data_IF_677658481202
#
_entry.id   IF_677658481202
#
_cell.length_a   1.000
_cell.length_b   1.000
_cell.length_c   1.000
_cell.angle_alpha   90.00
_cell.angle_beta   90.00
_cell.angle_gamma   90.00
#
_symmetry.space_group_name_H-M   'P 1'
#
loop_
_entity.id
_entity.type
_entity.pdbx_description
1 polymer ?
#
# COMPACT_ATOMS: atom_id res chain seq x y z
N UNK A 1 -16.47 39.61 -25.75
CA UNK A 1 -16.99 40.04 -24.74
C UNK A 1 -18.04 39.02 -24.19
N UNK A 2 -19.02 38.99 -25.02
CA UNK A 2 -20.05 38.06 -24.97
C UNK A 2 -19.59 36.32 -24.52
N UNK A 3 -18.61 36.22 -25.13
CA UNK A 3 -17.93 34.61 -24.94
C UNK A 3 -17.09 34.70 -23.37
N UNK A 4 -16.82 35.48 -22.88
CA UNK A 4 -16.45 36.02 -21.28
C UNK A 4 -17.68 35.76 -20.75
N UNK A 5 -18.37 35.99 -20.70
CA UNK A 5 -19.79 36.05 -19.54
C UNK A 5 -20.30 34.53 -19.92
N UNK A 6 -20.33 33.57 -20.86
CA UNK A 6 -20.39 32.38 -21.01
C UNK A 6 -20.07 31.44 -20.35
N UNK A 7 -18.70 31.97 -20.17
CA UNK A 7 -17.66 30.46 -19.20
C UNK A 7 -18.12 30.94 -17.68
N UNK A 8 -18.87 32.00 -17.23
CA UNK A 8 -18.75 32.54 -15.39
C UNK A 8 -20.84 32.65 -15.55
N UNK A 9 -21.01 31.63 -15.90
CA UNK A 9 -22.34 31.49 -15.85
C UNK A 9 -22.35 29.85 -15.46
N UNK A 10 -21.72 28.97 -15.04
CA UNK A 10 -21.88 27.81 -14.67
C UNK A 10 -22.54 28.20 -13.26
N UNK A 11 -23.83 28.27 -12.99
CA UNK A 11 -24.29 28.02 -11.50
C UNK A 11 -23.31 27.65 -10.69
N UNK A 12 -23.18 27.67 -9.41
CA UNK A 12 -22.25 26.77 -8.65
C UNK A 12 -23.22 25.56 -8.20
N UNK A 13 -22.25 24.57 -8.39
CA UNK A 13 -22.63 23.25 -9.01
C UNK A 13 -22.55 22.16 -7.62
N UNK A 14 -23.65 21.72 -6.97
CA UNK A 14 -22.73 21.53 -5.63
C UNK A 14 -22.68 19.62 -5.77
N UNK A 15 -21.53 19.84 -6.58
CA UNK A 15 -20.85 18.39 -6.73
C UNK A 15 -19.84 18.11 -5.69
N UNK A 16 -19.81 17.09 -5.09
CA UNK A 16 -19.34 16.79 -4.23
C UNK A 16 -18.56 15.33 -4.79
N UNK A 17 -18.98 14.35 -5.27
CA UNK A 17 -17.96 13.70 -6.06
C UNK A 17 -18.20 14.08 -7.53
N UNK A 18 -17.03 14.45 -8.50
CA UNK A 18 -17.03 14.42 -10.35
C UNK A 18 -17.44 13.07 -10.65
N UNK A 19 -18.53 12.90 -11.79
CA UNK A 19 -18.14 12.36 -12.98
C UNK A 19 -17.06 11.39 -13.37
N UNK A 20 -16.50 12.58 -14.37
CA UNK A 20 -14.90 11.90 -14.77
C UNK A 20 -14.11 11.70 -13.68
N UNK A 21 -13.68 10.97 -12.91
CA UNK A 21 -13.00 10.63 -12.08
C UNK A 21 -12.17 9.61 -11.96
N UNK A 22 -10.94 8.99 -11.33
CA UNK A 22 -10.30 7.66 -10.68
C UNK A 22 -11.59 6.79 -9.83
N UNK A 23 -12.13 5.94 -10.54
CA UNK A 23 -13.07 5.33 -10.24
C UNK A 23 -12.03 3.87 -9.56
N UNK A 24 -10.95 3.36 -9.55
CA UNK A 24 -9.82 2.56 -8.28
C UNK A 24 -9.26 3.31 -7.35
N UNK A 25 -9.95 3.53 -6.02
CA UNK A 25 -9.35 4.31 -4.88
C UNK A 25 -8.58 3.10 -4.44
N UNK A 26 -7.07 3.72 -3.93
CA UNK A 26 -6.51 2.93 -3.09
C UNK A 26 -6.36 4.20 -1.76
N UNK A 27 -6.69 3.28 -0.38
CA UNK A 27 -6.84 3.96 0.96
C UNK A 27 -6.09 3.57 2.12
N UNK A 28 -5.40 2.58 1.35
CA UNK A 28 -4.15 1.75 2.33
C UNK A 28 -3.30 2.67 3.20
N UNK A 29 -3.76 2.35 4.74
CA UNK A 29 -3.53 3.51 5.77
C UNK A 29 -3.97 4.93 5.87
N UNK A 30 -5.54 4.99 5.29
CA UNK A 30 -5.70 6.24 5.35
C UNK A 30 -6.11 6.64 6.60
N UNK A 31 -6.58 8.10 7.28
CA UNK A 31 -6.85 8.25 8.60
C UNK A 31 -8.66 8.16 8.39
N UNK A 32 -9.49 8.74 9.55
CA UNK A 32 -10.56 8.56 9.49
C UNK A 32 -11.38 9.72 8.61
N UNK A 33 -10.37 10.55 8.24
CA UNK A 33 -11.29 11.94 7.57
C UNK A 33 -11.04 11.77 5.96
N UNK A 34 -9.80 10.70 5.65
CA UNK A 34 -9.72 10.28 4.22
C UNK A 34 -10.48 9.84 3.99
N UNK A 35 -10.85 8.46 4.69
CA UNK A 35 -11.89 6.98 4.26
C UNK A 35 -13.23 7.54 4.24
N UNK A 36 -13.36 8.68 5.28
CA UNK A 36 -14.72 9.17 5.27
C UNK A 36 -15.66 10.57 4.82
N UNK A 37 -14.35 10.74 4.73
CA UNK A 37 -14.53 12.34 4.12
C UNK A 37 -14.57 13.19 5.31
N UNK A 38 -15.16 14.31 5.37
CA UNK A 38 -14.72 15.58 6.60
C UNK A 38 -15.45 16.67 6.09
N UNK A 39 -15.48 18.39 6.97
CA UNK A 39 -16.45 19.16 6.25
C UNK A 39 -14.56 20.29 6.97
N UNK A 40 -14.44 20.80 5.78
CA UNK A 40 -13.38 21.67 6.34
C UNK A 40 -13.32 23.01 7.13
N UNK A 41 -12.81 23.23 8.27
CA UNK A 41 -13.06 24.55 9.14
C UNK A 41 -13.10 25.72 8.35
N UNK A 42 -14.29 26.79 8.66
CA UNK A 42 -14.22 27.83 8.33
C UNK A 42 -13.36 28.96 9.07
N UNK A 43 -12.53 29.52 8.99
CA UNK A 43 -12.08 30.65 9.43
C UNK A 43 -12.80 31.99 9.77
N UNK A 44 -14.25 32.30 9.37
CA UNK A 44 -14.65 33.08 9.59
C UNK A 44 -15.88 32.57 10.59
N UNK A 45 -15.88 31.39 11.08
CA UNK A 45 -17.22 31.20 11.47
C UNK A 45 -18.55 31.31 11.09
N UNK A 46 -18.63 31.58 9.74
CA UNK A 46 -19.73 31.12 9.25
C UNK A 46 -20.27 32.76 8.76
N UNK A 47 -19.45 33.73 8.86
CA UNK A 47 -20.00 34.93 8.51
C UNK A 47 -20.25 35.49 6.98
N UNK A 48 -21.81 35.61 7.02
CA UNK A 48 -22.58 35.50 5.83
C UNK A 48 -21.54 36.22 4.63
N UNK A 49 -20.67 37.53 4.70
CA UNK A 49 -20.48 38.21 3.58
C UNK A 49 -18.86 37.35 3.34
N UNK A 50 -18.23 36.77 4.61
CA UNK A 50 -17.06 36.23 4.62
C UNK A 50 -16.39 35.15 4.34
N UNK A 51 -17.51 34.11 5.48
CA UNK A 51 -17.37 33.00 4.82
C UNK A 51 -17.85 32.06 4.08
N UNK A 52 -17.01 30.84 4.48
CA UNK A 52 -17.11 29.84 3.10
C UNK A 52 -18.42 29.26 3.09
N UNK A 53 -19.47 28.71 1.94
CA UNK A 53 -20.63 27.65 2.42
C UNK A 53 -20.64 27.17 3.15
N UNK A 54 -21.07 26.38 3.79
CA UNK A 54 -20.97 24.65 4.20
C UNK A 54 -20.92 23.61 3.10
N UNK A 55 -21.63 23.77 1.95
CA UNK A 55 -21.52 22.64 0.83
C UNK A 55 -20.09 22.80 -0.19
N UNK A 56 -19.08 23.96 0.48
CA UNK A 56 -18.06 23.68 -0.53
C UNK A 56 -17.05 23.72 0.32
N UNK A 57 -16.91 23.46 1.77
CA UNK A 57 -16.63 22.98 2.63
C UNK A 57 -16.33 21.66 2.99
N UNK A 58 -17.24 20.40 2.14
CA UNK A 58 -17.92 18.91 2.35
C UNK A 58 -16.82 18.80 1.45
N UNK A 59 -15.54 17.60 2.03
CA UNK A 59 -14.56 17.04 1.31
C UNK A 59 -15.63 15.10 1.22
N UNK A 60 -15.12 14.85 0.12
CA UNK A 60 -15.47 13.12 -0.11
C UNK A 60 -14.35 12.76 0.89
N UNK A 61 -14.87 11.45 1.69
CA UNK A 61 -13.80 10.22 1.19
C UNK A 61 -14.28 9.12 0.77
N UNK A 62 -12.65 8.46 0.48
CA UNK A 62 -11.98 7.38 -0.76
C UNK A 62 -12.93 6.58 -0.68
N UNK A 63 -14.31 6.64 0.27
CA UNK A 63 -15.77 5.73 0.18
C UNK A 63 -16.51 6.33 -0.67
N UNK A 64 -16.65 7.37 -1.04
CA UNK A 64 -17.66 8.64 -1.62
C UNK A 64 -16.74 8.56 -3.13
N UNK A 65 -15.62 8.79 -3.31
CA UNK A 65 -14.51 8.41 -4.48
C UNK A 65 -15.05 7.42 -5.10
N UNK A 66 -14.68 6.16 -4.25
CA UNK A 66 -14.89 4.89 -5.26
C UNK A 66 -16.22 4.68 -5.56
N UNK A 67 -17.23 5.58 -5.55
CA UNK A 67 -18.71 5.11 -5.50
C UNK A 67 -18.87 4.70 -7.12
N UNK A 68 -19.49 3.25 -7.80
CA UNK A 68 -19.56 3.31 -8.85
C UNK A 68 -18.04 2.14 -9.01
N UNK A 69 -17.02 2.38 -8.35
CA UNK A 69 -15.52 2.01 -8.79
C UNK A 69 -15.12 0.93 -7.89
N UNK A 70 -13.98 0.69 -7.55
CA UNK A 70 -13.73 -0.08 -6.45
C UNK A 70 -12.58 1.26 -5.34
N UNK A 71 -13.19 0.32 -4.10
CA UNK A 71 -11.98 0.67 -3.12
C UNK A 71 -11.06 -0.45 -2.80
N UNK A 72 -9.61 -0.25 -2.42
CA UNK A 72 -8.80 -0.79 -2.12
C UNK A 72 -8.10 -0.42 -1.54
N UNK A 73 -7.72 -1.46 -0.43
CA UNK A 73 -7.52 -1.08 1.18
C UNK A 73 -6.07 -2.73 1.14
N UNK A 74 -5.46 -2.29 1.09
CA UNK A 74 -4.25 -2.97 1.30
C UNK A 74 -3.95 -3.09 2.85
N UNK A 75 -3.55 -4.05 3.91
CA UNK A 75 -3.43 -4.13 5.42
C UNK A 75 -4.26 -3.37 6.31
N UNK A 76 -5.45 -3.88 5.77
CA UNK A 76 -6.95 -3.86 5.90
C UNK A 76 -6.55 -3.74 7.97
N UNK A 77 -6.08 -4.32 8.32
CA UNK A 77 -5.71 -4.21 10.17
C UNK A 77 -5.56 -3.19 9.97
N UNK A 78 -4.25 -2.27 9.56
CA UNK A 78 -4.18 -0.87 10.26
C UNK A 78 -5.65 0.07 10.12
N UNK A 79 -6.76 -0.19 9.43
CA UNK A 79 -7.68 0.64 9.57
C UNK A 79 -8.63 0.13 10.65
N UNK A 80 -7.89 -0.53 11.80
CA UNK A 80 -8.80 -1.24 12.76
C UNK A 80 -10.26 -0.80 13.26
N UNK A 81 -10.38 0.30 14.09
CA UNK A 81 -11.77 1.00 14.13
C UNK A 81 -12.45 1.49 12.95
N UNK A 82 -12.01 2.09 11.80
CA UNK A 82 -12.48 1.59 10.77
C UNK A 82 -13.17 1.12 9.53
N UNK A 83 -12.99 0.11 10.38
CA UNK A 83 -13.55 -1.44 9.24
C UNK A 83 -15.02 -1.82 9.35
N UNK A 84 -15.53 -0.87 10.66
CA UNK A 84 -17.31 -1.04 11.34
C UNK A 84 -17.72 -0.39 10.40
N UNK A 85 -17.17 1.12 9.75
CA UNK A 85 -17.55 2.41 8.61
C UNK A 85 -17.73 1.59 7.45
N UNK A 86 -16.87 0.85 7.30
CA UNK A 86 -17.21 0.32 5.70
C UNK A 86 -17.52 -0.69 5.35
N UNK A 87 -18.59 -1.77 6.83
CA UNK A 87 -19.35 -2.23 6.67
C UNK A 87 -20.79 -1.55 6.37
N UNK A 88 -20.87 -0.74 7.28
CA UNK A 88 -22.05 0.25 7.20
C UNK A 88 -22.34 0.54 5.99
N UNK A 89 -21.12 1.58 5.06
CA UNK A 89 -20.87 1.75 3.67
C UNK A 89 -21.60 1.02 2.59
N UNK A 90 -21.03 -0.51 3.01
CA UNK A 90 -21.24 -1.14 2.36
C UNK A 90 -22.52 -1.99 1.96
N UNK A 91 -23.16 -2.10 3.40
CA UNK A 91 -24.94 -2.10 3.19
C UNK A 91 -25.51 -1.06 3.09
N UNK A 92 -25.24 0.02 3.26
CA UNK A 92 -26.16 0.82 3.36
C UNK A 92 -25.89 2.02 1.56
N UNK A 93 -24.53 1.42 1.06
CA UNK A 93 -24.38 2.33 0.00
C UNK A 93 -24.15 3.60 -0.42
N UNK A 94 -24.11 4.16 0.74
CA UNK A 94 -24.68 5.86 1.12
C UNK A 94 -23.58 6.12 2.43
N UNK A 95 -23.05 6.92 2.87
CA UNK A 95 -22.49 7.29 4.06
C UNK A 95 -22.76 8.70 4.41
N UNK A 96 -22.86 9.12 5.12
CA UNK A 96 -22.76 10.51 5.18
C UNK A 96 -21.59 11.09 5.80
N UNK A 97 -20.95 12.39 5.30
CA UNK A 97 -20.15 13.14 5.46
C UNK A 97 -20.53 13.96 6.43
N UNK A 98 -19.56 14.18 7.33
CA UNK A 98 -19.50 14.87 9.23
C UNK A 98 -18.96 15.61 9.29
N UNK A 99 -18.08 17.17 9.95
CA UNK A 99 -17.20 17.35 10.31
C UNK A 99 -16.86 16.86 11.45
N UNK A 100 -15.54 16.08 11.63
CA UNK A 100 -15.45 14.96 12.45
C UNK A 100 -14.02 15.65 13.65
N UNK A 101 -14.20 17.34 13.23
CA UNK A 101 -12.94 18.02 14.19
C UNK A 101 -14.14 18.30 15.54
N UNK A 102 -14.59 18.49 16.70
CA UNK A 102 -15.27 18.90 17.23
C UNK A 102 -15.23 20.28 17.73
N UNK A 103 -13.92 20.89 17.61
CA UNK A 103 -13.24 22.18 17.72
C UNK A 103 -13.33 22.94 16.58
N UNK A 104 -13.81 22.61 15.47
CA UNK A 104 -14.50 23.16 14.26
C UNK A 104 -15.64 23.39 13.94
N UNK A 105 -15.71 24.91 13.63
CA UNK A 105 -16.92 25.38 13.02
C UNK A 105 -17.89 24.34 11.85
N UNK A 106 -16.71 23.42 11.61
CA UNK A 106 -17.05 22.40 10.65
C UNK A 106 -18.33 20.69 11.00
N UNK A 107 -18.32 21.15 12.37
CA UNK A 107 -18.50 19.54 13.53
C UNK A 107 -20.04 19.93 13.09
N UNK A 108 -20.64 21.19 13.01
CA UNK A 108 -21.97 21.50 12.64
C UNK A 108 -22.62 21.31 11.75
N UNK A 109 -21.70 20.99 10.46
CA UNK A 109 -21.88 20.08 9.15
C UNK A 109 -22.23 18.84 9.16
N UNK A 110 -23.63 18.34 8.04
CA UNK A 110 -23.81 17.20 8.09
C UNK A 110 -24.70 16.39 6.57
N UNK A 111 -23.91 16.05 5.75
CA UNK A 111 -24.73 15.85 4.50
C UNK A 111 -24.72 14.58 4.67
N UNK A 112 -26.19 14.16 4.20
CA UNK A 112 -26.35 13.09 4.38
C UNK A 112 -27.08 12.55 3.02
N UNK A 113 -27.06 10.85 3.01
CA UNK A 113 -27.17 10.28 2.36
C UNK A 113 -26.16 9.95 1.10
N UNK A 114 -25.18 10.31 1.12
CA UNK A 114 -23.52 10.55 -0.05
C UNK A 114 -23.39 9.06 -0.55
N UNK A 115 -24.02 8.73 -2.01
CA UNK A 115 -23.54 7.89 -2.46
C UNK A 115 -21.73 7.12 -2.19
N UNK A 116 -22.04 5.96 -2.21
CA UNK A 116 -20.52 5.47 -1.36
C UNK A 116 -20.69 3.70 -2.34
N UNK A 117 -21.43 3.44 -3.38
CA UNK A 117 -21.91 1.98 -3.65
C UNK A 117 -20.48 1.37 -4.55
N UNK A 118 -19.43 0.71 -3.71
CA UNK A 118 -18.17 0.63 -4.35
C UNK A 118 -17.90 -0.21 -4.43
N UNK A 119 -16.78 -1.64 -5.06
CA UNK A 119 -16.95 -3.16 -4.57
C UNK A 119 -15.53 -2.85 -4.01
N UNK A 120 -15.33 -3.92 -2.93
CA UNK A 120 -14.94 -3.82 -1.82
C UNK A 120 -13.63 -4.34 -2.25
N UNK A 121 -11.88 -4.07 -2.31
CA UNK A 121 -11.38 -5.01 -1.94
C UNK A 121 -10.16 -5.16 -0.95
N UNK A 122 -10.24 -5.63 -0.15
CA UNK A 122 -9.27 -5.94 1.08
C UNK A 122 -7.97 -6.52 1.12
N UNK A 123 -7.11 -6.34 0.96
CA UNK A 123 -5.63 -7.24 1.49
C UNK A 123 -5.21 -7.29 2.66
N UNK A 124 -4.76 -8.61 3.49
CA UNK A 124 -4.10 -8.76 4.05
C UNK A 124 -3.21 -9.87 4.42
N UNK A 125 -1.81 -10.14 5.09
CA UNK A 125 -1.33 -11.26 5.67
C UNK A 125 -2.03 -12.40 6.63
N UNK A 126 -1.85 -13.58 6.31
CA UNK A 126 -2.35 -14.35 6.43
C UNK A 126 -2.11 -14.56 8.37
N UNK A 127 -1.16 -13.89 9.21
CA UNK A 127 -1.07 -13.31 10.01
C UNK A 127 -1.84 -12.73 10.31
N UNK A 128 -2.08 -11.53 10.12
CA UNK A 128 -3.53 -10.46 10.08
C UNK A 128 -4.82 -10.83 10.04
N UNK A 129 -5.10 -11.81 9.37
CA UNK A 129 -6.37 -12.34 9.54
C UNK A 129 -7.59 -12.45 10.40
N UNK A 130 -6.70 -12.73 11.56
CA UNK A 130 -7.11 -12.84 12.79
C UNK A 130 -7.71 -11.24 13.26
N UNK A 131 -7.30 -10.61 12.58
CA UNK A 131 -7.34 -8.82 12.96
C UNK A 131 -8.86 -8.18 12.70
N UNK A 132 -9.23 -9.10 11.91
CA UNK A 132 -10.41 -8.51 10.51
C UNK A 132 -11.53 -8.96 11.61
N UNK A 133 -12.66 -7.56 11.36
CA UNK A 133 -13.60 -7.55 11.93
C UNK A 133 -14.77 -8.91 11.93
N UNK A 134 -15.02 -9.15 12.54
CA UNK A 134 -15.64 -10.74 12.47
C UNK A 134 -17.24 -10.23 11.57
N UNK A 135 -17.71 -9.48 11.80
CA UNK A 135 -19.03 -8.98 11.10
C UNK A 135 -18.40 -8.69 9.46
N UNK A 136 -17.46 -7.90 9.49
CA UNK A 136 -16.88 -7.56 7.97
C UNK A 136 -16.47 -8.70 7.29
N UNK A 137 -15.99 -9.45 8.06
CA UNK A 137 -15.51 -10.88 6.99
C UNK A 137 -16.56 -12.11 6.71
N UNK A 138 -17.55 -11.94 8.01
CA UNK A 138 -18.90 -12.91 7.53
C UNK A 138 -19.37 -11.84 6.48
N UNK A 139 -19.50 -10.93 6.32
CA UNK A 139 -20.38 -9.92 5.16
C UNK A 139 -19.23 -10.23 4.07
N UNK A 140 -18.02 -10.44 3.81
CA UNK A 140 -17.28 -10.70 2.60
C UNK A 140 -17.61 -12.01 1.98
N UNK A 141 -17.80 -13.09 3.48
CA UNK A 141 -17.84 -14.38 2.85
C UNK A 141 -19.36 -14.89 2.75
N UNK A 142 -20.30 -14.40 3.08
CA UNK A 142 -21.96 -14.55 2.65
C UNK A 142 -21.82 -13.73 1.12
N UNK A 143 -21.32 -13.05 0.51
CA UNK A 143 -21.65 -11.97 -0.28
C UNK A 143 -20.13 -11.78 -1.61
N UNK A 144 -19.36 -12.46 -1.16
CA UNK A 144 -17.97 -12.33 -1.94
C UNK A 144 -16.98 -13.45 -1.79
N UNK A 145 -15.90 -13.08 -1.95
CA UNK A 145 -14.88 -14.38 -1.96
C UNK A 145 -14.02 -13.99 -0.92
N UNK A 146 -13.22 -15.35 -0.52
CA UNK A 146 -11.79 -15.33 0.15
C UNK A 146 -10.71 -15.64 -0.75
N UNK A 147 -9.70 -14.86 -1.48
CA UNK A 147 -8.44 -15.89 -2.07
C UNK A 147 -7.55 -15.67 -1.61
N UNK A 148 -6.61 -17.03 -1.16
CA UNK A 148 -5.41 -16.85 -1.22
C UNK A 148 -4.66 -17.13 -2.09
N UNK A 149 -3.34 -16.06 -2.09
CA UNK A 149 -2.48 -15.92 -3.33
C UNK A 149 -1.55 -17.11 -3.26
N UNK A 150 -1.35 -17.68 -4.26
CA UNK A 150 -0.02 -18.53 -4.81
C UNK A 150 0.87 -17.68 -4.45
N UNK A 151 1.82 -18.61 -3.78
CA UNK A 151 3.39 -18.26 -4.29
C UNK A 151 4.16 -18.65 -5.15
N UNK A 152 3.76 -19.68 -6.10
CA UNK A 152 4.78 -20.21 -7.21
C UNK A 152 3.57 -20.48 -7.76
N UNK A 153 4.33 -20.80 -9.38
CA UNK A 153 3.45 -21.40 -10.70
C UNK A 153 4.39 -22.66 -11.33
N UNK A 154 4.06 -23.67 -11.95
CA UNK A 154 3.92 -24.38 -12.76
C UNK A 154 5.24 -23.99 -13.67
N UNK A 155 6.87 -24.51 -13.50
CA UNK A 155 7.31 -23.92 -14.79
C UNK A 155 7.49 -24.99 -15.73
N UNK A 156 6.49 -24.37 -16.26
CA UNK A 156 5.83 -24.92 -18.31
C UNK A 156 6.39 -23.52 -18.85
N UNK A 157 6.53 -23.69 -20.17
CA UNK A 157 7.04 -22.99 -21.02
C UNK A 157 6.14 -21.24 -21.23
N UNK A 158 4.70 -21.94 -21.12
CA UNK A 158 3.38 -20.46 -21.21
C UNK A 158 4.26 -19.69 -19.69
N UNK A 159 4.45 -20.31 -18.61
CA UNK A 159 4.72 -19.39 -17.50
C UNK A 159 5.98 -19.04 -17.42
N UNK A 160 6.82 -19.19 -18.41
CA UNK A 160 8.48 -19.14 -18.63
C UNK A 160 7.85 -17.57 -19.69
N UNK A 161 7.11 -17.71 -20.65
CA UNK A 161 6.73 -16.69 -21.49
C UNK A 161 5.62 -15.23 -20.69
N UNK A 162 5.41 -15.64 -19.50
CA UNK A 162 4.65 -15.11 -18.84
C UNK A 162 5.45 -14.28 -17.71
N UNK A 163 6.68 -14.70 -17.04
CA UNK A 163 7.80 -14.23 -16.62
C UNK A 163 8.47 -13.11 -17.46
N UNK A 164 8.74 -13.83 -18.99
CA UNK A 164 9.56 -12.64 -20.19
C UNK A 164 8.77 -11.50 -20.01
N UNK A 165 6.97 -11.28 -20.31
CA UNK A 165 6.43 -10.35 -20.12
C UNK A 165 6.25 -9.67 -19.32
N UNK A 166 6.32 -10.00 -17.78
CA UNK A 166 6.44 -9.50 -16.94
C UNK A 166 8.02 -8.34 -16.66
N UNK A 167 9.04 -9.66 -16.95
CA UNK A 167 10.23 -8.35 -17.75
C UNK A 167 9.99 -7.09 -18.30
N UNK A 168 9.46 -7.30 -19.19
CA UNK A 168 8.79 -5.92 -20.36
C UNK A 168 8.01 -5.25 -19.73
N UNK A 169 6.98 -5.68 -18.55
CA UNK A 169 6.03 -4.94 -18.62
C UNK A 169 6.93 -3.79 -16.95
N UNK A 170 7.61 -4.44 -16.44
CA UNK A 170 8.79 -3.95 -14.68
C UNK A 170 9.19 -2.62 -15.93
N UNK A 171 9.85 -3.20 -17.19
CA UNK A 171 10.57 -2.09 -17.65
C UNK A 171 10.32 -0.70 -17.87
N UNK A 172 8.81 -1.19 -18.67
CA UNK A 172 8.08 -0.40 -19.36
C UNK A 172 6.92 0.69 -18.24
N UNK A 173 6.92 0.11 -17.31
CA UNK A 173 6.61 0.99 -15.98
C UNK A 173 7.81 1.96 -15.67
N UNK A 174 9.03 1.53 -15.20
CA UNK A 174 10.33 2.11 -14.84
C UNK A 174 10.54 2.84 -15.60
N UNK A 175 10.48 3.25 -16.49
CA UNK A 175 10.39 3.99 -17.52
C UNK A 175 12.05 4.82 -17.95
N UNK A 176 12.80 4.01 -16.98
CA UNK A 176 14.25 4.62 -16.90
C UNK A 176 15.19 3.65 -17.28
N UNK A 177 15.10 2.56 -17.47
CA UNK A 177 16.24 1.16 -17.71
C UNK A 177 15.49 1.05 -19.08
N UNK A 178 17.14 0.31 -19.38
CA UNK A 178 16.99 -0.08 -20.85
C UNK A 178 16.32 -1.32 -21.30
N UNK A 179 16.13 -1.99 -22.21
CA UNK A 179 15.34 -3.24 -22.52
C UNK A 179 16.37 -4.17 -22.27
N UNK A 180 15.65 -5.50 -22.24
CA UNK A 180 16.75 -6.79 -21.74
C UNK A 180 16.56 -7.60 -22.99
N UNK A 181 18.08 -8.09 -23.05
CA UNK A 181 18.01 -9.11 -23.79
C UNK A 181 17.76 -10.44 -23.22
N UNK A 182 17.67 -11.12 -24.49
CA UNK A 182 17.21 -12.67 -24.08
C UNK A 182 17.83 -13.36 -23.22
N UNK A 183 19.29 -13.24 -22.96
CA UNK A 183 20.05 -14.00 -22.00
C UNK A 183 20.03 -13.23 -20.35
N UNK A 184 19.63 -12.19 -20.50
CA UNK A 184 19.06 -11.53 -18.84
C UNK A 184 17.60 -11.80 -18.46
N UNK A 185 16.54 -11.85 -19.53
CA UNK A 185 15.50 -12.44 -19.23
C UNK A 185 15.44 -14.00 -18.72
N UNK A 186 16.70 -15.15 -19.29
CA UNK A 186 16.78 -16.64 -18.96
C UNK A 186 17.47 -16.66 -17.75
N UNK A 187 18.48 -15.47 -17.59
CA UNK A 187 18.50 -15.94 -15.94
C UNK A 187 18.12 -15.04 -14.82
N UNK A 188 16.74 -14.45 -15.26
CA UNK A 188 15.61 -14.04 -14.55
C UNK A 188 15.00 -15.18 -14.52
N UNK A 189 14.34 -16.20 -15.05
CA UNK A 189 13.85 -16.94 -15.37
C UNK A 189 14.26 -18.34 -14.22
N UNK A 190 15.90 -18.39 -14.44
CA UNK A 190 16.13 -19.16 -12.99
C UNK A 190 16.40 -19.02 -12.43
N UNK A 191 16.34 -17.19 -11.75
CA UNK A 191 16.40 -16.98 -9.89
C UNK A 191 14.92 -16.98 -10.00
N UNK A 192 14.23 -17.04 -10.74
CA UNK A 192 12.26 -17.79 -10.37
C UNK A 192 12.33 -18.54 -10.41
N UNK A 193 13.03 -19.79 -10.53
CA UNK A 193 13.30 -21.57 -10.37
C UNK A 193 13.93 -21.42 -9.06
N UNK A 194 14.77 -20.41 -8.85
CA UNK A 194 15.92 -21.19 -7.55
C UNK A 194 15.16 -20.55 -6.57
N UNK A 195 14.17 -19.87 -6.39
CA UNK A 195 13.54 -18.79 -5.48
C UNK A 195 12.42 -19.37 -4.85
N UNK A 196 11.63 -19.81 -6.02
CA UNK A 196 10.88 -20.76 -5.68
C UNK A 196 10.94 -22.03 -4.53
N UNK A 197 12.58 -22.87 -5.57
CA UNK A 197 13.15 -23.85 -4.82
C UNK A 197 13.64 -23.82 -3.31
N UNK A 198 13.86 -22.54 -3.05
CA UNK A 198 14.74 -21.96 -1.71
C UNK A 198 14.11 -21.28 -0.49
N UNK A 199 13.02 -20.90 -0.82
CA UNK A 199 12.17 -20.11 -0.15
C UNK A 199 10.99 -20.64 0.35
N UNK A 200 10.03 -21.33 -1.02
CA UNK A 200 8.74 -22.00 -1.52
C UNK A 200 8.70 -23.37 -0.99
N UNK A 201 10.18 -24.12 -0.92
CA UNK A 201 10.49 -25.69 -0.85
C UNK A 201 9.85 -26.43 -2.04
N UNK A 202 9.62 -25.41 -3.46
CA UNK A 202 8.66 -26.10 -4.49
C UNK A 202 9.90 -26.54 -5.72
N UNK A 203 10.06 -27.18 -5.87
CA UNK A 203 10.43 -28.08 -6.82
C UNK A 203 9.48 -28.07 -8.22
N UNK A 204 9.85 -27.89 -9.71
CA UNK A 204 9.76 -27.80 -11.04
C UNK A 204 8.34 -26.25 -10.75
N UNK A 205 8.83 -25.12 -10.40
CA UNK A 205 7.83 -24.16 -10.26
C UNK A 205 9.01 -23.29 -10.54
N UNK A 206 8.68 -21.91 -10.46
CA UNK A 206 8.38 -20.51 -10.75
C UNK A 206 7.77 -19.47 -9.44
N UNK A 207 8.74 -18.92 -9.19
CA UNK A 207 8.23 -18.24 -7.89
C UNK A 207 7.01 -16.65 -8.77
N UNK A 208 5.56 -16.73 -7.29
CA UNK A 208 5.19 -15.53 -7.48
C UNK A 208 5.81 -14.22 -7.00
N UNK A 209 6.26 -14.48 -6.62
CA UNK A 209 6.79 -12.91 -5.47
C UNK A 209 7.57 -12.14 -6.41
N UNK A 210 6.98 -11.37 -7.43
CA UNK A 210 7.16 -10.88 -8.60
C UNK A 210 7.61 -9.66 -8.20
N UNK A 211 7.28 -8.71 -6.91
CA UNK A 211 8.21 -7.99 -6.27
C UNK A 211 9.54 -7.77 -6.03
N UNK A 212 10.21 -8.88 -5.35
CA UNK A 212 11.41 -8.95 -4.84
C UNK A 212 11.76 -9.35 -6.52
N UNK A 213 11.05 -9.79 -7.53
CA UNK A 213 11.85 -10.23 -8.65
C UNK A 213 12.07 -9.53 -9.64
N UNK A 214 11.33 -8.20 -9.53
CA UNK A 214 10.88 -6.92 -10.48
C UNK A 214 12.34 -5.67 -9.46
N UNK A 215 12.87 -6.46 -8.20
CA UNK A 215 13.42 -5.59 -7.50
C UNK A 215 15.20 -6.11 -8.19
N UNK A 216 15.24 -7.35 -9.04
CA UNK A 216 16.28 -7.73 -9.90
C UNK A 216 16.46 -6.83 -10.93
N UNK A 217 15.39 -6.76 -11.39
CA UNK A 217 14.98 -6.26 -13.18
C UNK A 217 15.42 -5.07 -12.57
N UNK A 218 14.95 -4.18 -11.58
CA UNK A 218 15.59 -2.54 -12.19
C UNK A 218 17.14 -2.75 -11.54
N UNK A 219 17.13 -3.11 -10.72
CA UNK A 219 18.28 -2.72 -9.87
C UNK A 219 19.71 -3.14 -11.32
N UNK A 220 19.48 -4.60 -12.37
CA UNK A 220 20.46 -4.80 -13.42
C UNK A 220 19.70 -3.86 -14.56
N UNK A 221 18.87 -3.07 -13.99
CA UNK A 221 18.44 -1.96 -15.16
C UNK A 221 19.91 -0.65 -14.94
N UNK A 222 19.76 -0.30 -13.51
CA UNK A 222 20.41 0.72 -13.10
C UNK A 222 21.64 0.39 -13.25
N UNK A 223 22.12 -1.12 -12.74
CA UNK A 223 23.88 -1.32 -13.93
C UNK A 223 23.67 -0.76 -14.76
N UNK A 224 22.94 -1.44 -15.93
CA UNK A 224 23.13 -1.17 -17.27
C UNK A 224 23.31 0.66 -17.92
N UNK A 225 22.22 1.42 -16.96
CA UNK A 225 22.75 2.45 -17.06
C UNK A 225 23.76 3.32 -17.02
N UNK A 226 24.25 2.64 -15.15
CA UNK A 226 25.66 3.33 -15.20
C UNK A 226 26.81 2.63 -15.62
N UNK A 227 26.55 1.55 -16.71
CA UNK A 227 27.78 1.41 -17.64
C UNK A 227 27.69 1.41 -18.72
N UNK A 228 26.80 2.85 -19.09
CA UNK A 228 26.26 3.17 -20.74
C UNK A 228 25.74 1.86 -21.44
N UNK A 229 25.57 0.78 -20.99
CA UNK A 229 24.78 -0.20 -22.13
C UNK A 229 23.61 0.00 -22.24
N UNK A 230 23.57 0.07 -23.53
CA UNK A 230 21.82 0.13 -24.39
C UNK A 230 21.15 -0.74 -23.97
N UNK A 231 21.41 -1.84 -23.75
CA UNK A 231 20.29 -3.84 -23.00
C UNK A 231 21.08 -3.69 -21.81
N UNK A 232 19.76 -4.06 -21.51
CA UNK A 232 20.13 -5.52 -19.55
C UNK A 232 20.77 -6.37 -20.60
N UNK A 233 21.82 -7.41 -19.97
CA UNK A 233 22.84 -8.27 -20.14
C UNK A 233 22.76 -8.91 -18.98
N UNK A 234 22.85 -10.37 -19.28
CA UNK A 234 23.25 -11.17 -17.92
C UNK A 234 24.48 -11.34 -16.82
N UNK A 235 25.25 -10.26 -17.41
CA UNK A 235 25.98 -9.78 -16.31
C UNK A 235 25.65 -8.66 -15.33
N UNK A 236 24.55 -8.07 -15.68
CA UNK A 236 23.79 -7.72 -15.13
C UNK A 236 22.85 -8.03 -14.16
N UNK A 237 22.11 -8.70 -14.74
CA UNK A 237 21.38 -9.77 -13.96
C UNK A 237 22.08 -10.38 -12.87
N UNK A 238 23.74 -11.37 -12.99
CA UNK A 238 23.95 -11.80 -11.93
C UNK A 238 24.48 -10.81 -10.85
N UNK A 239 25.07 -9.68 -11.44
CA UNK A 239 25.74 -8.59 -10.45
C UNK A 239 24.18 -8.15 -9.64
N UNK A 240 23.26 -7.92 -9.79
CA UNK A 240 21.87 -7.51 -9.29
C UNK A 240 21.76 -8.49 -8.21
N UNK A 241 21.39 -9.75 -8.74
CA UNK A 241 21.43 -10.99 -7.86
C UNK A 241 21.55 -11.19 -6.58
N UNK A 242 23.48 -10.55 -6.82
CA UNK A 242 24.10 -10.57 -5.33
C UNK A 242 24.05 -9.83 -4.92
N UNK A 243 23.83 -8.53 -5.21
CA UNK A 243 23.62 -7.00 -4.53
C UNK A 243 22.07 -7.02 -3.59
N UNK A 244 20.26 -7.43 -4.80
CA UNK A 244 19.34 -7.65 -4.21
C UNK A 244 18.88 -8.59 -3.24
N UNK A 245 20.46 -8.86 -2.08
CA UNK A 245 19.52 -9.62 -1.43
C UNK A 245 18.94 -9.32 -0.20
N UNK A 246 17.75 -9.74 1.06
CA UNK A 246 17.40 -8.80 2.00
C UNK A 246 18.23 -8.64 3.02
N UNK A 247 18.09 -7.06 3.52
CA UNK A 247 18.77 -6.78 4.60
C UNK A 247 18.97 -7.58 5.77
N UNK A 248 18.38 -8.25 6.27
CA UNK A 248 18.22 -9.55 6.66
C UNK A 248 19.32 -11.05 6.46
N UNK A 249 19.44 -11.06 4.99
CA UNK A 249 20.44 -11.55 4.80
C UNK A 249 21.96 -11.34 4.71
N UNK A 250 22.29 -9.94 4.55
CA UNK A 250 22.93 -8.54 4.56
C UNK A 250 23.76 -9.16 6.09
N UNK A 251 22.92 -8.53 7.09
CA UNK A 251 23.25 -8.96 8.54
C UNK A 251 24.06 -10.47 8.57
N UNK A 252 22.87 -11.60 8.00
CA UNK A 252 23.68 -12.76 8.38
C UNK A 252 25.21 -13.00 7.74
N UNK A 253 25.26 -12.57 6.65
CA UNK A 253 26.35 -12.76 5.77
C UNK A 253 27.68 -11.69 6.48
N UNK A 254 27.11 -10.45 6.98
CA UNK A 254 27.92 -9.50 7.69
C UNK A 254 28.64 -10.10 9.16
N UNK A 255 27.81 -10.46 9.96
CA UNK A 255 27.61 -10.76 11.04
C UNK A 255 27.38 -11.82 11.89
N UNK A 256 27.37 -13.48 11.16
CA UNK A 256 26.79 -14.18 11.18
C UNK A 256 25.88 -14.88 11.75
N UNK A 257 25.03 -13.56 12.96
CA UNK A 257 23.62 -13.65 13.13
C UNK A 257 23.20 -12.43 13.42
N UNK A 258 22.08 -12.27 13.89
CA UNK A 258 21.56 -10.86 14.35
C UNK A 258 21.47 -10.73 15.54
N UNK A 259 22.09 -11.30 16.62
CA UNK A 259 22.66 -11.03 18.04
C UNK A 259 23.57 -10.18 18.09
N UNK A 260 24.94 -10.88 17.30
CA UNK A 260 25.73 -9.87 16.94
C UNK A 260 25.87 -8.73 16.10
N UNK A 261 25.10 -8.51 15.52
CA UNK A 261 24.91 -7.32 14.74
C UNK A 261 24.47 -6.57 15.77
N UNK A 262 23.23 -7.03 16.52
CA UNK A 262 22.42 -6.19 17.72
C UNK A 262 23.82 -5.48 18.87
N UNK A 263 24.75 -6.55 19.36
CA UNK A 263 25.71 -6.42 19.88
C UNK A 263 26.73 -5.40 19.43
N UNK A 264 27.16 -4.99 18.33
CA UNK A 264 28.44 -3.97 17.82
C UNK A 264 27.87 -3.17 17.02
N UNK A 265 25.78 -3.04 17.39
CA UNK A 265 25.49 -1.53 16.80
C UNK A 265 24.95 -1.02 17.86
N UNK A 266 24.98 -1.60 19.35
CA UNK A 266 25.06 -1.13 21.07
C UNK A 266 26.85 -0.26 20.99
N UNK A 267 26.44 0.83 21.00
CA UNK A 267 27.66 1.77 21.46
C UNK A 267 28.15 1.77 22.90
N UNK A 268 29.00 1.56 23.38
CA UNK A 268 29.77 1.99 24.11
C UNK A 268 28.58 2.53 25.58
N UNK A 269 27.93 2.79 25.55
CA UNK A 269 27.03 3.54 26.24
C UNK A 269 25.86 3.18 26.70
N UNK A 270 25.49 1.97 26.52
CA UNK A 270 24.19 1.14 26.03
C UNK A 270 24.80 0.13 26.78
N UNK A 271 26.20 -0.44 26.46
CA UNK A 271 26.68 -1.73 27.30
C UNK A 271 26.65 -1.48 29.16
N UNK A 272 27.55 -0.07 29.41
CA UNK A 272 27.16 -0.23 30.47
C UNK A 272 25.36 0.03 31.57
N UNK A 273 24.78 0.17 30.74
CA UNK A 273 23.04 0.09 31.25
C UNK A 273 22.81 -0.99 31.30
N UNK A 274 23.12 -2.30 30.46
CA UNK A 274 22.84 -3.65 30.51
C UNK A 274 24.10 -4.70 31.72
N UNK A 275 24.74 -3.95 31.91
CA UNK A 275 25.73 -4.54 33.14
C UNK A 275 25.13 -4.06 34.40
N UNK A 276 24.52 -2.98 34.46
CA UNK A 276 24.30 -2.20 35.65
C UNK A 276 22.68 -3.11 36.34
N UNK A 277 22.00 -3.17 35.35
CA UNK A 277 20.82 -3.66 35.48
C UNK A 277 20.85 -4.95 36.39
N UNK A 278 21.75 -5.80 36.68
CA UNK A 278 21.72 -7.11 37.02
C UNK A 278 22.17 -6.88 38.58
N UNK A 279 22.69 -5.80 38.92
CA UNK A 279 22.90 -6.00 40.52
C UNK A 279 22.22 -4.91 41.23
N UNK A 280 20.32 -5.14 41.12
CA UNK A 280 19.61 -4.38 42.03
C UNK A 280 19.19 -5.42 43.28
N UNK A 281 20.77 -5.93 44.36
CA UNK A 281 19.91 -6.31 45.45
C UNK A 281 18.99 -6.14 46.32
N UNK A 282 17.64 -6.68 45.88
CA UNK A 282 16.30 -6.53 46.59
C UNK A 282 16.66 -6.10 48.40
N UNK A 283 16.28 -5.06 48.41
CA UNK A 283 16.15 -4.65 49.79
C UNK A 283 14.97 -4.84 50.42
N UNK A 284 14.53 -5.62 50.77
CA UNK A 284 12.69 -5.68 51.44
C UNK A 284 13.25 -5.60 53.05
N UNK A 285 13.44 -4.27 53.17
CA UNK A 285 12.99 -3.30 54.03
C UNK A 285 12.18 -1.85 53.34
N UNK A 286 11.02 -2.09 54.28
CA UNK A 286 9.43 -1.09 53.72
C UNK A 286 8.68 -1.18 52.89
N UNK A 287 8.38 -2.67 52.92
CA UNK A 287 7.01 -2.73 52.52
C UNK A 287 5.84 -4.24 53.01
#
# INVERSE_FOLDING_TARGET
LEKRRQMVEEKPRNVIVPLERKTFIQATGASETELLGDVRHDPYGGHPDLGSQPYERVVPGAIHEAHEGVLFIDEIVHIANLQRYILSAMQDKTFPIIGRNPQSAGSSVRVENVPCDFIFIGACNIIDLQYILPPLRSRIQGEGYEILMNTTMPDTQENRAKLAQFVAQEIEIDGKIPPAKVDAIELIIEEARKRARVIDDMEDSLTLRLRDLGGVVRMAGDLAVMEGSEYITGKHVEAAIKRAIPVEEQIIKKYKSYENALQKDLTSSQHIRKSQGHHENIDRSYM
#
